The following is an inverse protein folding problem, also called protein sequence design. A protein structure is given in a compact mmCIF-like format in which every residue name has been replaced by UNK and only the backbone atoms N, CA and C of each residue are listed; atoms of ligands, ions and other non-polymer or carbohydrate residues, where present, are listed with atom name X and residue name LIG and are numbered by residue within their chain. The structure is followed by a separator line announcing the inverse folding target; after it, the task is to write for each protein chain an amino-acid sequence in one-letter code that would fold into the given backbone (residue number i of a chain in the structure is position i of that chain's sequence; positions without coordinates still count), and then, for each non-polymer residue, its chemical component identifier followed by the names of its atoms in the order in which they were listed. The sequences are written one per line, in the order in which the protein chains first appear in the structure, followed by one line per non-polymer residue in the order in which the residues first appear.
data_IF_879978839091
#
_entry.id   IF_879978839091
#
_cell.length_a   1.000
_cell.length_b   1.000
_cell.length_c   1.000
_cell.angle_alpha   90.00
_cell.angle_beta   90.00
_cell.angle_gamma   90.00
#
_symmetry.space_group_name_H-M   'P 1'
#
loop_
_entity.id
_entity.type
_entity.pdbx_description
1 polymer ?
#
# COMPACT_ATOMS: atom_id res chain seq x y z
N UNK A 1 -32.88 -26.80 -4.48
CA UNK A 1 -31.83 -26.84 -4.32
C UNK A 1 -30.41 -25.77 -4.53
N UNK A 2 -30.35 -25.09 -3.17
CA UNK A 2 -29.48 -24.00 -2.91
C UNK A 2 -28.18 -24.80 -3.18
N UNK A 3 -27.41 -24.99 -4.05
CA UNK A 3 -25.97 -25.09 -4.12
C UNK A 3 -25.28 -24.29 -3.24
N UNK A 4 -24.62 -24.93 -2.52
CA UNK A 4 -23.72 -24.19 -1.57
C UNK A 4 -22.37 -23.53 -2.46
N UNK A 5 -22.53 -22.12 -2.52
CA UNK A 5 -21.58 -21.87 -3.36
C UNK A 5 -19.94 -22.27 -2.67
N UNK A 6 -19.16 -22.72 -3.02
CA UNK A 6 -17.78 -23.10 -2.42
C UNK A 6 -16.74 -22.08 -2.98
N UNK A 7 -15.96 -21.47 -1.99
CA UNK A 7 -15.01 -20.05 -2.13
C UNK A 7 -13.72 -20.65 -2.51
N UNK A 8 -13.13 -19.82 -3.13
CA UNK A 8 -11.83 -20.32 -3.38
C UNK A 8 -10.72 -20.64 -2.44
N UNK A 9 -10.04 -21.31 -1.99
CA UNK A 9 -8.81 -21.74 -1.25
C UNK A 9 -8.32 -20.18 -0.75
N UNK A 10 -8.10 -19.68 -1.17
CA UNK A 10 -7.53 -18.51 -0.95
C UNK A 10 -7.98 -17.56 0.40
N UNK A 11 -9.68 -18.02 -0.03
CA UNK A 11 -10.29 -16.84 1.08
C UNK A 11 -10.55 -18.17 2.55
N UNK A 12 -10.12 -18.98 2.75
CA UNK A 12 -10.16 -19.75 3.65
C UNK A 12 -8.83 -19.14 4.72
N UNK A 13 -7.89 -18.37 4.39
CA UNK A 13 -7.05 -17.65 5.33
C UNK A 13 -7.61 -16.25 5.25
N UNK A 14 -8.00 -15.21 4.94
CA UNK A 14 -8.62 -14.10 4.79
C UNK A 14 -9.92 -14.20 5.92
N UNK A 15 -9.17 -13.82 6.83
CA UNK A 15 -9.90 -13.08 7.90
C UNK A 15 -10.71 -11.98 8.13
N UNK A 16 -12.18 -12.06 8.87
CA UNK A 16 -12.37 -10.63 8.62
C UNK A 16 -11.73 -9.28 9.49
N UNK A 17 -11.72 -8.33 8.71
CA UNK A 17 -10.56 -7.09 9.67
C UNK A 17 -11.17 -6.48 10.86
N UNK A 18 -10.71 -7.18 12.06
CA UNK A 18 -10.97 -6.73 13.19
C UNK A 18 -11.11 -5.22 13.49
N UNK A 19 -9.69 -5.04 12.89
CA UNK A 19 -9.96 -2.97 12.93
C UNK A 19 -11.08 -2.48 12.40
N UNK A 20 -12.15 -2.83 11.43
CA UNK A 20 -12.85 -2.43 10.62
C UNK A 20 -14.35 -2.81 11.82
N UNK A 21 -14.43 -3.93 12.62
CA UNK A 21 -15.35 -3.55 13.26
C UNK A 21 -15.00 -3.03 14.53
N UNK A 22 -14.22 -2.22 15.22
CA UNK A 22 -13.79 -1.67 15.78
C UNK A 22 -13.98 -0.19 15.27
N UNK A 23 -13.45 -0.16 14.08
CA UNK A 23 -13.74 1.54 13.41
C UNK A 23 -15.62 1.72 13.31
N UNK A 24 -16.43 0.71 13.11
CA UNK A 24 -17.81 0.76 13.38
C UNK A 24 -18.54 1.75 14.56
N UNK A 25 -17.35 0.83 15.90
CA UNK A 25 -17.89 1.54 17.23
C UNK A 25 -17.44 3.47 17.37
N UNK A 26 -16.25 3.65 16.18
CA UNK A 26 -15.67 4.51 16.37
C UNK A 26 -16.12 5.56 15.90
N UNK A 27 -17.20 5.22 15.17
CA UNK A 27 -18.68 6.51 14.93
C UNK A 27 -19.38 7.16 15.38
N UNK A 28 -19.20 6.48 16.83
CA UNK A 28 -20.21 7.00 17.80
C UNK A 28 -19.36 8.84 18.56
N UNK A 29 -20.46 9.39 18.43
CA UNK A 29 -19.91 10.70 18.94
C UNK A 29 -19.66 10.64 20.51
N UNK A 30 -19.87 10.19 21.03
CA UNK A 30 -19.26 10.23 22.39
C UNK A 30 -18.02 9.45 22.68
N UNK A 31 -17.25 8.84 21.64
CA UNK A 31 -16.67 7.58 21.68
C UNK A 31 -15.14 8.74 21.18
N UNK A 32 -14.23 8.70 21.97
CA UNK A 32 -12.90 9.26 21.75
C UNK A 32 -11.65 8.07 21.06
N UNK A 33 -11.40 7.87 19.59
CA UNK A 33 -11.34 6.73 19.02
C UNK A 33 -9.20 6.48 19.31
N UNK A 34 -8.79 6.35 19.77
CA UNK A 34 -7.29 5.79 19.28
C UNK A 34 -6.71 4.68 18.09
N UNK A 35 -8.08 3.91 17.40
CA UNK A 35 -7.66 2.45 17.26
C UNK A 35 -7.38 3.09 15.47
N UNK A 36 -7.64 4.23 14.88
CA UNK A 36 -7.25 4.13 13.69
C UNK A 36 -6.84 5.75 13.55
N UNK A 37 -5.70 5.67 12.78
CA UNK A 37 -5.53 7.02 11.62
C UNK A 37 -6.11 7.55 10.99
N UNK A 38 -7.15 8.03 11.36
CA UNK A 38 -8.37 9.20 10.39
C UNK A 38 -7.32 10.80 9.98
N UNK A 39 -7.08 10.79 8.39
CA UNK A 39 -6.88 12.17 8.17
C UNK A 39 -7.59 13.17 9.36
N UNK A 40 -7.05 14.43 9.55
CA UNK A 40 -8.49 15.21 9.93
C UNK A 40 -8.99 15.96 9.26
N UNK A 41 -10.40 15.50 9.09
CA UNK A 41 -11.08 16.05 8.13
C UNK A 41 -11.28 17.83 7.73
N UNK A 42 -10.99 18.79 9.03
CA UNK A 42 -10.73 20.49 8.50
C UNK A 42 -9.57 20.94 7.88
N UNK A 43 -8.62 19.60 7.48
CA UNK A 43 -7.25 19.65 6.20
C UNK A 43 -7.82 19.69 5.27
N UNK A 44 -9.13 19.13 4.51
CA UNK A 44 -9.43 18.26 3.61
C UNK A 44 -9.66 19.99 2.29
N UNK A 45 -8.72 19.75 1.46
CA UNK A 45 -8.78 21.21 0.41
C UNK A 45 -10.34 21.08 -0.37
N UNK A 46 -11.41 21.21 0.79
CA UNK A 46 -12.85 20.65 -0.13
C UNK A 46 -13.25 22.17 -1.64
N UNK A 47 -13.12 23.33 -0.94
CA UNK A 47 -12.78 24.66 -1.81
C UNK A 47 -11.59 24.41 -3.00
N UNK A 48 -11.14 24.08 -2.71
CA UNK A 48 -9.92 23.93 -4.09
C UNK A 48 -10.65 22.79 -4.66
N UNK A 49 -10.99 21.37 -4.23
CA UNK A 49 -11.35 20.50 -4.96
C UNK A 49 -12.87 20.82 -6.05
N UNK A 50 -13.50 21.56 -5.54
CA UNK A 50 -14.59 22.11 -6.04
C UNK A 50 -14.29 22.36 -7.40
N UNK A 51 -13.39 24.34 -7.36
CA UNK A 51 -12.88 24.19 -8.35
C UNK A 51 -12.01 23.79 -9.55
N UNK A 52 -11.25 23.13 -9.19
CA UNK A 52 -10.48 22.05 -9.77
C UNK A 52 -11.54 21.08 -10.85
N UNK A 53 -12.19 20.71 -10.09
CA UNK A 53 -13.16 19.84 -10.42
C UNK A 53 -14.18 20.50 -11.84
N UNK A 54 -14.75 21.37 -11.26
CA UNK A 54 -15.30 22.61 -12.19
C UNK A 54 -14.48 23.21 -13.50
N UNK A 55 -13.00 23.36 -13.46
CA UNK A 55 -12.17 23.43 -14.49
C UNK A 55 -12.48 22.73 -15.42
N UNK A 56 -11.56 21.10 -14.90
CA UNK A 56 -11.60 20.01 -15.87
C UNK A 56 -12.64 19.78 -16.45
N UNK A 57 -13.71 19.92 -16.16
CA UNK A 57 -15.23 19.41 -16.61
C UNK A 57 -15.23 20.73 -17.77
N UNK A 58 -15.33 21.91 -17.32
CA UNK A 58 -15.67 23.00 -18.13
C UNK A 58 -14.53 23.39 -19.18
N UNK A 59 -13.10 22.47 -18.84
CA UNK A 59 -11.98 22.62 -20.02
C UNK A 59 -11.97 21.41 -21.10
N UNK A 60 -12.09 20.15 -20.48
CA UNK A 60 -11.78 19.08 -21.16
C UNK A 60 -12.74 17.97 -20.46
N UNK A 61 -14.46 18.16 -20.41
CA UNK A 61 -14.80 17.31 -19.90
C UNK A 61 -14.95 16.32 -20.48
N UNK A 62 -15.30 16.38 -22.03
CA UNK A 62 -15.14 14.85 -22.75
C UNK A 62 -14.27 13.84 -22.76
N UNK A 63 -13.08 14.76 -22.69
CA UNK A 63 -11.72 13.70 -22.16
C UNK A 63 -11.91 13.14 -20.52
N UNK A 64 -11.90 13.96 -20.11
CA UNK A 64 -12.02 13.72 -18.27
C UNK A 64 -12.82 12.27 -17.98
N UNK A 65 -14.10 12.36 -18.95
CA UNK A 65 -15.31 11.26 -18.68
C UNK A 65 -15.17 10.08 -19.28
N UNK A 66 -13.98 10.03 -20.62
CA UNK A 66 -13.82 9.02 -21.30
C UNK A 66 -13.04 7.94 -20.84
N UNK A 67 -13.11 6.74 -21.44
CA UNK A 67 -11.98 5.93 -21.60
C UNK A 67 -10.71 6.49 -21.74
N UNK A 68 -9.91 5.81 -20.56
CA UNK A 68 -8.25 6.29 -21.08
C UNK A 68 -7.75 4.85 -21.18
N UNK A 69 -6.27 5.11 -21.53
CA UNK A 69 -4.76 3.90 -21.50
C UNK A 69 -5.09 2.98 -19.92
N UNK A 70 -5.10 2.16 -19.91
CA UNK A 70 -4.56 0.65 -19.10
C UNK A 70 -3.24 1.81 -17.97
N UNK A 71 -2.76 2.40 -18.35
CA UNK A 71 -1.54 3.15 -17.56
C UNK A 71 -2.13 4.21 -17.05
N UNK A 72 -3.13 4.44 -17.22
CA UNK A 72 -3.64 5.78 -16.61
C UNK A 72 -3.36 6.87 -17.34
N UNK A 73 -3.68 8.10 -17.24
CA UNK A 73 -3.74 9.45 -17.98
C UNK A 73 -2.02 9.89 -17.97
N UNK A 74 -1.81 10.19 -19.36
CA UNK A 74 -0.26 10.07 -19.56
C UNK A 74 0.27 11.72 -19.08
N UNK A 75 -0.59 13.20 -18.66
CA UNK A 75 -0.16 14.20 -18.58
C UNK A 75 0.46 13.96 -17.14
N UNK A 76 -0.41 12.83 -16.43
CA UNK A 76 -0.62 13.04 -14.73
C UNK A 76 1.10 11.89 -14.57
N UNK A 77 1.12 11.37 -15.39
CA UNK A 77 1.87 10.29 -15.30
C UNK A 77 3.89 11.01 -15.37
N UNK A 78 3.43 11.87 -16.61
CA UNK A 78 5.07 12.97 -17.09
C UNK A 78 5.42 13.71 -15.97
N UNK A 79 3.95 13.87 -14.53
CA UNK A 79 3.91 15.33 -13.62
C UNK A 79 4.65 14.38 -12.47
N UNK A 80 4.50 12.75 -12.11
CA UNK A 80 4.66 12.36 -11.41
C UNK A 80 6.35 11.63 -11.59
N UNK A 81 6.53 11.84 -12.96
CA UNK A 81 8.17 11.05 -13.37
C UNK A 81 8.96 12.41 -13.19
N UNK A 82 8.44 13.53 -13.16
CA UNK A 82 9.29 14.83 -13.29
C UNK A 82 9.26 14.92 -11.69
N UNK A 83 8.33 15.11 -10.78
CA UNK A 83 8.81 15.37 -9.45
C UNK A 83 9.23 14.20 -8.69
N UNK A 84 9.13 12.76 -9.50
CA UNK A 84 9.96 11.56 -8.80
C UNK A 84 11.58 12.13 -8.73
N UNK A 85 12.04 12.45 -10.17
CA UNK A 85 13.37 12.88 -10.60
C UNK A 85 13.81 14.04 -10.30
N UNK A 86 12.82 15.54 -10.06
CA UNK A 86 13.48 16.55 -9.10
C UNK A 86 13.63 16.11 -7.91
N UNK A 87 12.85 15.60 -7.40
CA UNK A 87 12.57 15.66 -5.64
C UNK A 87 13.40 14.26 -5.01
N UNK A 88 13.52 13.39 -5.66
CA UNK A 88 14.21 11.88 -5.25
C UNK A 88 15.65 11.80 -6.54
N UNK A 89 15.44 12.38 -7.15
CA UNK A 89 16.99 12.06 -7.64
C UNK A 89 16.90 10.40 -8.40
N UNK A 90 15.67 10.50 -9.18
CA UNK A 90 15.54 9.21 -9.57
C UNK A 90 15.78 9.16 -11.20
N UNK A 91 15.24 8.65 -12.28
CA UNK A 91 15.66 8.32 -13.23
C UNK A 91 14.30 7.46 -13.96
N UNK A 92 13.22 8.44 -13.81
CA UNK A 92 11.82 7.48 -13.85
C UNK A 92 11.29 8.03 -15.09
N UNK A 93 10.61 7.13 -16.11
CA UNK A 93 10.09 7.93 -17.26
C UNK A 93 8.38 7.89 -16.79
N UNK A 94 7.73 8.37 -17.91
CA UNK A 94 6.00 8.26 -17.69
C UNK A 94 5.79 6.86 -17.84
N UNK A 95 6.38 6.10 -18.34
CA UNK A 95 5.74 4.78 -19.03
C UNK A 95 6.38 3.56 -18.15
N UNK A 96 7.24 3.64 -16.81
CA UNK A 96 7.62 2.99 -15.81
C UNK A 96 6.19 3.38 -14.60
N UNK A 97 4.99 4.22 -14.81
CA UNK A 97 4.18 4.59 -14.40
C UNK A 97 2.96 4.28 -14.29
N UNK A 98 2.34 3.21 -13.07
CA UNK A 98 1.04 2.89 -13.67
C UNK A 98 0.39 3.34 -12.75
N UNK A 99 -0.75 4.24 -13.05
CA UNK A 99 -2.03 4.52 -11.81
C UNK A 99 -3.21 3.63 -11.62
N UNK A 100 -3.07 3.73 -10.22
CA UNK A 100 -3.76 2.82 -9.27
C UNK A 100 -4.69 3.51 -8.35
N UNK A 101 -6.09 2.92 -8.42
CA UNK A 101 -7.15 3.28 -7.33
C UNK A 101 -6.24 3.19 -5.99
N UNK A 102 -5.36 4.34 -5.59
CA UNK A 102 -4.51 4.11 -4.49
C UNK A 102 -3.60 2.62 -4.18
N UNK A 103 -2.95 2.76 -2.92
CA UNK A 103 -1.94 1.91 -2.64
C UNK A 103 -1.94 0.26 -2.45
N UNK A 104 -3.82 0.63 -2.03
CA UNK A 104 -4.04 -0.75 -2.00
C UNK A 104 -3.82 -1.82 -3.36
N UNK A 105 -4.90 -0.73 -4.32
CA UNK A 105 -4.89 -1.77 -5.86
C UNK A 105 -2.61 -2.01 -6.21
N UNK A 106 -2.03 -1.16 -6.02
CA UNK A 106 -0.78 -1.43 -6.18
C UNK A 106 -0.50 -2.38 -5.18
N UNK A 107 -0.60 -2.62 -3.75
CA UNK A 107 0.03 -4.01 -3.44
C UNK A 107 -0.60 -5.04 -4.13
N UNK A 108 -1.92 -5.15 -3.92
CA UNK A 108 -2.46 -6.59 -4.57
C UNK A 108 -2.19 -6.60 -6.28
N UNK A 109 -1.61 -5.80 -6.92
CA UNK A 109 -0.86 -6.04 -8.21
C UNK A 109 0.06 -6.87 -7.78
N UNK A 110 1.31 -6.18 -7.00
CA UNK A 110 2.58 -6.73 -6.33
C UNK A 110 2.65 -8.03 -6.21
N UNK A 111 1.41 -8.46 -5.38
CA UNK A 111 1.05 -9.57 -4.92
C UNK A 111 1.08 -10.49 -6.25
N UNK A 112 -0.13 -9.66 -6.81
CA UNK A 112 -0.71 -10.65 -8.15
C UNK A 112 0.83 -11.06 -9.33
N UNK A 113 1.64 -10.45 -9.38
CA UNK A 113 2.73 -10.25 -10.35
C UNK A 113 3.70 -11.12 -9.88
N UNK A 114 4.10 -10.86 -8.77
CA UNK A 114 5.89 -11.82 -7.97
C UNK A 114 5.06 -12.90 -7.33
N UNK A 115 4.23 -13.20 -6.88
CA UNK A 115 3.89 -13.95 -5.73
C UNK A 115 3.10 -15.18 -6.31
N UNK A 116 3.93 -16.87 -5.90
CA UNK A 116 2.91 -18.19 -6.32
C UNK A 116 2.71 -18.28 -4.64
N UNK A 117 1.83 -19.44 -4.52
CA UNK A 117 1.48 -20.25 -3.25
C UNK A 117 3.02 -20.59 -2.60
N UNK A 118 3.28 -20.05 -1.20
CA UNK A 118 4.00 -21.19 -0.89
C UNK A 118 5.25 -20.16 -0.51
N UNK A 119 6.00 -18.97 -2.08
CA UNK A 119 6.63 -17.96 -1.82
C UNK A 119 6.74 -17.03 -0.47
N UNK A 120 8.07 -16.83 -0.06
CA UNK A 120 8.35 -16.20 1.03
C UNK A 120 8.05 -14.54 0.78
N UNK A 121 7.46 -13.99 1.61
CA UNK A 121 7.48 -12.28 2.12
C UNK A 121 8.28 -12.02 3.23
N UNK A 122 9.12 -10.97 3.33
CA UNK A 122 9.99 -10.40 4.44
C UNK A 122 9.18 -8.89 4.55
N UNK A 123 8.77 -9.25 5.72
CA UNK A 123 8.28 -7.78 6.28
C UNK A 123 8.35 -7.64 7.78
N UNK A 124 8.73 -6.18 8.15
CA UNK A 124 9.20 -5.74 9.46
C UNK A 124 7.79 -5.85 10.76
N UNK A 125 8.42 -6.43 11.56
CA UNK A 125 7.41 -6.52 12.97
C UNK A 125 7.49 -5.51 13.93
N UNK A 126 6.32 -4.93 14.01
CA UNK A 126 4.97 -5.08 13.44
C UNK A 126 4.80 -4.56 11.78
N UNK A 127 4.22 -4.86 11.00
CA UNK A 127 4.00 -4.22 10.01
C UNK A 127 2.46 -3.60 9.57
N UNK A 128 2.47 -2.98 8.37
CA UNK A 128 0.83 -2.71 7.98
C UNK A 128 0.23 -3.63 7.74
N UNK A 129 -0.71 -3.83 8.11
CA UNK A 129 -1.97 -4.66 8.15
C UNK A 129 -2.86 -4.95 6.44
N UNK A 130 -2.71 -3.89 6.00
CA UNK A 130 -3.70 -3.28 4.91
C UNK A 130 -2.57 -4.51 3.60
N UNK A 131 -1.51 -4.18 3.31
CA UNK A 131 -0.54 -4.55 2.47
C UNK A 131 -0.17 -6.14 3.01
N UNK A 132 -0.37 -6.83 3.85
CA UNK A 132 -0.11 -8.14 4.29
C UNK A 132 -1.89 -9.25 4.09
N UNK A 133 -2.77 -8.44 4.21
CA UNK A 133 -3.81 -8.68 3.96
C UNK A 133 -4.40 -8.74 2.18
N UNK A 134 -3.62 -7.80 1.41
CA UNK A 134 -3.61 -7.82 0.26
C UNK A 134 -3.10 -9.06 -0.89
N UNK A 135 -2.08 -9.18 0.24
CA UNK A 135 -1.13 -10.60 -0.55
C UNK A 135 -1.29 -11.62 0.46
N UNK A 136 -1.81 -11.93 1.03
CA UNK A 136 -2.81 -12.93 1.69
C UNK A 136 -3.28 -13.75 0.66
N UNK A 137 -4.41 -12.98 -0.16
CA UNK A 137 -4.93 -13.58 -1.36
C UNK A 137 -4.06 -14.61 -2.14
N UNK A 138 -2.68 -14.11 -2.43
CA UNK A 138 -1.64 -15.00 -3.00
C UNK A 138 -1.19 -16.47 -2.56
N UNK A 139 -1.53 -16.33 -1.08
CA UNK A 139 -1.08 -17.67 -0.40
C UNK A 139 0.76 -17.58 0.13
N UNK A 140 1.37 -16.44 0.42
CA UNK A 140 2.87 -16.79 0.93
C UNK A 140 3.08 -16.79 2.20
N UNK A 141 3.77 -17.28 2.40
CA UNK A 141 4.43 -17.07 3.83
C UNK A 141 5.08 -16.10 4.23
N UNK A 142 4.71 -15.37 5.34
CA UNK A 142 5.31 -14.15 5.81
C UNK A 142 6.27 -14.27 6.90
N UNK A 143 7.57 -14.14 7.19
CA UNK A 143 8.28 -13.88 7.37
C UNK A 143 8.85 -12.57 8.30
N UNK A 144 8.48 -12.92 9.26
CA UNK A 144 8.65 -11.27 10.17
C UNK A 144 9.77 -10.65 10.78
N UNK A 145 10.63 -9.94 10.55
CA UNK A 145 12.29 -9.51 10.76
C UNK A 145 11.84 -8.52 11.70
N UNK A 146 12.36 -8.73 13.12
CA UNK A 146 12.55 -7.87 14.11
C UNK A 146 13.10 -6.30 13.55
N UNK A 147 12.51 -5.29 14.51
CA UNK A 147 13.20 -4.01 14.44
C UNK A 147 13.45 -3.05 15.45
N UNK A 148 14.15 -2.12 15.70
CA UNK A 148 14.86 -1.62 16.18
C UNK A 148 14.10 0.11 16.34
N UNK A 149 14.38 0.47 17.34
CA UNK A 149 14.12 2.31 16.86
C UNK A 149 14.76 2.77 15.66
N UNK A 150 15.61 2.32 14.69
CA UNK A 150 15.80 2.60 13.82
C UNK A 150 15.58 1.90 12.15
N UNK A 151 14.40 1.23 12.52
CA UNK A 151 13.62 0.22 11.51
C UNK A 151 14.00 -1.43 11.77
N UNK A 152 14.15 -2.27 10.65
CA UNK A 152 14.42 -3.65 10.86
C UNK A 152 15.86 -3.44 10.61
N UNK A 153 15.88 -4.72 11.45
CA UNK A 153 17.85 -5.10 12.38
C UNK A 153 18.28 -5.76 10.96
N UNK A 154 19.11 -5.47 10.20
CA UNK A 154 19.52 -5.55 9.07
C UNK A 154 20.45 -7.27 9.08
N UNK A 155 21.15 -7.11 10.31
CA UNK A 155 21.77 -8.71 10.79
C UNK A 155 21.02 -9.57 10.96
N UNK A 156 19.12 -9.46 11.62
CA UNK A 156 18.37 -10.67 11.52
C UNK A 156 17.91 -10.62 10.11
N UNK A 157 17.48 -9.89 9.47
CA UNK A 157 17.20 -9.77 7.81
C UNK A 157 18.58 -10.90 7.03
N UNK A 158 19.59 -10.59 7.24
CA UNK A 158 20.61 -11.65 6.75
C UNK A 158 20.53 -12.59 7.10
N UNK A 159 20.62 -12.92 8.25
CA UNK A 159 19.88 -14.60 8.85
C UNK A 159 19.34 -14.94 7.73
N UNK A 160 17.91 -14.46 7.97
CA UNK A 160 16.58 -15.14 7.31
C UNK A 160 17.16 -15.17 6.11
N UNK A 161 17.86 -14.32 5.38
CA UNK A 161 17.79 -14.45 3.83
C UNK A 161 19.19 -15.34 3.26
N UNK A 162 19.80 -15.69 4.42
CA UNK A 162 20.69 -17.17 4.29
C UNK A 162 20.55 -18.42 4.49
N UNK A 163 19.16 -18.14 4.87
CA UNK A 163 18.73 -19.65 5.33
C UNK A 163 17.31 -20.22 4.59
N UNK A 164 16.78 -19.14 4.18
CA UNK A 164 15.13 -19.48 3.41
C UNK A 164 15.19 -19.47 2.15
N UNK A 165 14.77 -20.15 1.54
CA UNK A 165 14.41 -20.34 0.44
C UNK A 165 13.31 -19.62 -0.20
N UNK A 166 12.88 -19.26 -1.55
CA UNK A 166 11.94 -18.73 -2.21
C UNK A 166 11.70 -17.37 -1.39
N UNK A 167 12.13 -16.53 -1.21
CA UNK A 167 12.24 -15.30 -1.07
C UNK A 167 11.81 -14.37 -2.09
N UNK A 168 11.08 -13.95 -2.18
CA UNK A 168 10.13 -12.72 -3.37
C UNK A 168 10.46 -11.48 -3.27
N UNK A 169 10.07 -11.10 -2.19
CA UNK A 169 9.47 -9.58 -1.83
C UNK A 169 9.80 -9.80 -0.40
N UNK A 170 10.50 -7.86 -0.41
CA UNK A 170 10.98 -7.73 1.16
C UNK A 170 9.95 -6.33 1.21
N UNK A 171 8.91 -6.79 1.93
CA UNK A 171 7.85 -5.48 2.65
C UNK A 171 8.13 -4.47 3.33
N UNK A 172 8.66 -3.21 3.01
CA UNK A 172 9.02 -2.49 4.00
C UNK A 172 8.20 -1.12 3.74
N UNK A 173 8.15 0.10 5.20
CA UNK A 173 7.99 1.43 5.27
C UNK A 173 8.71 1.96 5.74
N UNK A 174 9.64 2.33 5.09
CA UNK A 174 11.19 3.51 5.83
C UNK A 174 10.40 4.32 6.55
N UNK A 175 9.62 4.94 5.97
CA UNK A 175 9.31 6.52 5.88
C UNK A 175 7.56 6.69 7.30
N UNK A 176 7.60 6.67 8.69
CA UNK A 176 6.33 7.01 8.97
C UNK A 176 5.76 5.84 9.41
N UNK A 177 6.63 4.90 9.84
CA UNK A 177 6.56 3.11 9.71
C UNK A 177 4.85 3.16 10.07
N UNK A 178 3.99 2.35 9.71
CA UNK A 178 2.89 1.91 10.44
C UNK A 178 2.84 0.64 10.90
N UNK A 179 2.68 0.24 12.15
CA UNK A 179 1.96 1.49 12.81
C UNK A 179 2.76 1.99 13.84
N UNK A 180 4.11 1.64 13.67
CA UNK A 180 5.25 2.05 14.73
C UNK A 180 5.92 3.43 14.60
N UNK A 181 5.07 4.63 13.40
CA UNK A 181 6.10 5.88 13.48
C UNK A 181 7.20 6.09 13.35
N UNK A 182 7.81 4.63 13.35
CA UNK A 182 9.64 5.24 12.76
C UNK A 182 10.11 4.88 11.54
N UNK A 183 11.09 5.67 11.32
CA UNK A 183 11.50 6.28 10.10
C UNK A 183 12.69 5.93 10.28
N UNK A 184 13.65 5.20 9.08
CA UNK A 184 14.82 4.63 8.60
C UNK A 184 15.52 6.00 8.76
N UNK A 185 16.73 5.93 9.43
CA UNK A 185 17.72 6.71 8.99
C UNK A 185 18.83 6.41 7.98
N UNK A 186 19.29 7.22 7.18
CA UNK A 186 19.99 7.38 6.10
C UNK A 186 20.99 5.89 6.14
N UNK A 187 21.65 5.47 7.42
CA UNK A 187 22.59 5.18 7.33
C UNK A 187 21.85 3.44 7.29
N UNK A 188 20.66 2.62 7.74
CA UNK A 188 20.09 1.55 8.04
C UNK A 188 19.35 1.33 6.25
N UNK A 189 19.00 2.47 5.75
CA UNK A 189 18.79 2.76 4.17
C UNK A 189 20.18 1.92 3.05
N UNK A 190 21.30 2.21 3.47
CA UNK A 190 22.33 2.15 2.80
C UNK A 190 22.63 0.57 3.04
N UNK A 191 22.71 -0.18 4.14
CA UNK A 191 22.61 -1.58 4.55
C UNK A 191 21.98 -2.45 3.60
#
# INVERSE_FOLDING_TARGET
LFMAVKFAKRLDNLEGSAIRELLKLTQRPEVISFAGGMPAPELFPVEEMKKVSVAVLEEQGQVALQYTTTEGYAPLREKIADRMNTKLKTNVKADDILITSGSQQGLDFAGKVFIDEGDVILCESPSYMGALNAMKAYQPKFIEIPTDNDGMIMEELEKVLATTDRVKMIYVIPDFQNPSGRTWPMERRLK
#
